data_IF_593148646207
#
_entry.id   IF_593148646207
#
_cell.length_a   1.000
_cell.length_b   1.000
_cell.length_c   1.000
_cell.angle_alpha   90.00
_cell.angle_beta   90.00
_cell.angle_gamma   90.00
#
_symmetry.space_group_name_H-M   'P 1'
#
loop_
_entity.id
_entity.type
_entity.pdbx_description
1 polymer ?
#
# COMPACT_ATOMS: atom_id res chain seq x y z
N UNK A 1 -4.23 -7.60 -18.25
CA UNK A 1 -3.01 -8.57 -18.89
C UNK A 1 -1.67 -7.26 -19.32
N UNK A 2 -2.43 -6.51 -19.84
CA UNK A 2 -1.18 -5.42 -20.08
C UNK A 2 -0.35 -4.62 -18.68
N UNK A 3 -1.23 -4.11 -18.00
CA UNK A 3 -0.93 -3.71 -16.75
C UNK A 3 -0.34 -4.32 -15.95
N UNK A 4 -0.51 -5.63 -15.45
CA UNK A 4 0.03 -6.70 -14.98
C UNK A 4 1.56 -7.11 -15.49
N UNK A 5 1.40 -7.47 -16.72
CA UNK A 5 3.00 -7.39 -17.28
C UNK A 5 4.20 -6.54 -17.07
N UNK A 6 3.47 -4.93 -16.89
CA UNK A 6 3.68 -3.70 -17.05
C UNK A 6 4.64 -3.66 -15.72
N UNK A 7 3.90 -4.19 -14.28
CA UNK A 7 4.33 -4.25 -13.49
C UNK A 7 5.52 -5.31 -12.82
N UNK A 8 5.07 -6.36 -13.60
CA UNK A 8 6.08 -7.70 -13.22
C UNK A 8 7.59 -7.33 -13.74
N UNK A 9 7.36 -6.60 -15.41
CA UNK A 9 8.90 -5.69 -15.79
C UNK A 9 9.41 -4.88 -14.52
N UNK A 10 8.76 -4.01 -13.99
CA UNK A 10 8.83 -3.05 -13.23
C UNK A 10 9.40 -3.72 -11.79
N UNK A 11 8.81 -5.13 -11.43
CA UNK A 11 9.76 -6.00 -10.05
C UNK A 11 10.82 -6.28 -10.54
N UNK A 12 11.12 -6.43 -12.02
CA UNK A 12 12.47 -7.15 -12.66
C UNK A 12 13.60 -6.16 -12.59
N UNK A 13 13.28 -4.95 -12.86
CA UNK A 13 14.00 -3.72 -12.91
C UNK A 13 14.42 -3.57 -11.54
N UNK A 14 13.77 -3.53 -10.50
CA UNK A 14 14.27 -3.70 -9.41
C UNK A 14 14.61 -4.38 -9.06
N UNK A 15 14.66 -5.80 -9.13
CA UNK A 15 15.30 -7.07 -8.48
C UNK A 15 17.06 -6.69 -9.75
N UNK A 16 17.00 -6.59 -10.38
CA UNK A 16 18.61 -5.80 -11.21
C UNK A 16 19.29 -5.32 -10.69
N UNK A 17 18.61 -3.70 -10.77
CA UNK A 17 19.34 -2.72 -9.61
C UNK A 17 19.34 -3.12 -8.32
N UNK A 18 18.95 -3.85 -7.24
CA UNK A 18 18.93 -4.71 -6.69
C UNK A 18 20.75 -5.19 -6.28
N UNK A 19 20.43 -6.11 -7.29
CA UNK A 19 21.72 -7.06 -7.38
C UNK A 19 23.03 -5.77 -8.38
N UNK A 20 22.86 -5.01 -8.80
CA UNK A 20 24.08 -4.40 -8.79
C UNK A 20 24.20 -3.14 -7.83
N UNK A 21 23.50 -2.89 -7.19
CA UNK A 21 23.62 -1.79 -5.96
C UNK A 21 24.50 -3.04 -5.06
N UNK A 22 24.34 -4.30 -4.91
CA UNK A 22 24.89 -5.53 -3.94
C UNK A 22 26.24 -5.92 -4.47
N UNK A 23 26.33 -5.52 -6.06
CA UNK A 23 27.76 -6.09 -6.12
C UNK A 23 28.97 -4.82 -6.36
N UNK A 24 28.32 -3.72 -6.87
CA UNK A 24 28.74 -2.78 -7.14
C UNK A 24 28.98 -1.68 -5.88
N UNK A 25 28.17 -1.35 -5.00
CA UNK A 25 28.01 -0.59 -4.02
C UNK A 25 27.85 0.75 -3.88
N UNK A 26 28.12 1.29 -5.55
CA UNK A 26 28.16 2.62 -5.65
C UNK A 26 26.92 3.55 -5.53
N UNK A 27 25.31 2.99 -5.97
CA UNK A 27 24.85 3.83 -5.99
C UNK A 27 23.73 3.81 -4.79
N UNK A 28 23.04 4.99 -4.32
CA UNK A 28 22.13 4.79 -3.31
C UNK A 28 20.91 4.07 -3.59
N UNK A 29 20.67 3.87 -2.11
CA UNK A 29 19.43 2.73 -2.27
C UNK A 29 18.43 3.67 -2.51
N UNK A 30 17.91 4.81 -2.89
CA UNK A 30 16.87 5.82 -2.85
C UNK A 30 16.77 5.52 -4.80
N UNK A 31 17.98 5.50 -5.46
CA UNK A 31 17.42 4.90 -7.28
C UNK A 31 17.33 3.80 -7.39
N UNK A 32 18.02 3.07 -6.54
CA UNK A 32 17.21 1.56 -6.65
C UNK A 32 15.51 1.35 -6.57
N UNK A 33 15.19 2.51 -5.97
CA UNK A 33 13.77 2.43 -5.38
C UNK A 33 13.16 3.12 -6.41
N UNK A 34 13.46 3.67 -7.47
CA UNK A 34 12.48 4.81 -8.65
C UNK A 34 11.51 3.87 -9.51
N UNK A 35 11.73 2.40 -9.59
CA UNK A 35 10.73 1.54 -10.49
C UNK A 35 9.62 1.30 -9.22
N UNK A 36 9.52 1.45 -8.23
CA UNK A 36 8.86 1.10 -7.02
C UNK A 36 8.09 2.26 -7.30
N UNK A 37 8.38 3.46 -7.03
CA UNK A 37 8.15 4.74 -7.24
C UNK A 37 6.72 4.70 -8.61
N UNK A 38 7.29 4.41 -9.49
CA UNK A 38 6.36 4.45 -10.74
C UNK A 38 5.19 3.56 -10.74
N UNK A 39 5.73 2.11 -9.79
CA UNK A 39 4.45 1.17 -9.97
C UNK A 39 3.29 1.56 -9.37
N UNK A 40 3.67 2.80 -8.45
CA UNK A 40 2.47 3.56 -7.41
C UNK A 40 1.74 4.58 -8.54
N UNK A 41 1.78 5.61 -9.59
CA UNK A 41 0.65 5.61 -10.49
C UNK A 41 0.00 4.98 -11.11
N UNK A 42 1.08 4.00 -11.54
CA UNK A 42 0.28 2.72 -12.58
C UNK A 42 -0.77 2.50 -11.88
N UNK A 43 -0.44 1.61 -10.39
CA UNK A 43 -1.29 1.02 -9.89
C UNK A 43 -2.40 1.99 -9.42
N UNK A 44 -2.72 3.48 -9.16
CA UNK A 44 -3.80 4.58 -9.19
C UNK A 44 -4.54 4.56 -10.64
N UNK A 45 -3.73 4.40 -12.05
CA UNK A 45 -4.23 4.27 -13.04
C UNK A 45 -4.96 3.16 -13.61
N UNK A 46 -4.63 1.89 -13.09
CA UNK A 46 -5.33 0.98 -12.66
C UNK A 46 -6.53 0.88 -12.01
N UNK A 47 -6.58 1.75 -11.11
CA UNK A 47 -7.85 1.30 -10.22
C UNK A 47 -8.51 2.43 -10.65
N UNK A 48 -8.50 3.29 -11.04
CA UNK A 48 -9.58 4.61 -11.46
C UNK A 48 -9.81 4.40 -13.11
N UNK A 49 -9.34 3.58 -13.58
CA UNK A 49 -9.63 2.61 -15.12
C UNK A 49 -10.76 1.75 -14.81
N UNK A 50 -10.32 0.47 -13.49
CA UNK A 50 -11.08 -0.19 -12.53
C UNK A 50 -12.07 -0.09 -12.32
N UNK A 51 -11.92 1.35 -11.94
CA UNK A 51 -13.20 1.85 -10.53
C UNK A 51 -14.39 2.92 -10.88
N UNK A 52 -15.55 2.65 -11.53
CA UNK A 52 -16.79 3.70 -11.61
C UNK A 52 -17.49 3.55 -10.28
N UNK A 53 -16.82 3.56 -9.34
CA UNK A 53 -17.93 3.53 -7.67
C UNK A 53 -16.86 4.00 -6.46
N UNK A 54 -17.35 5.71 -6.25
CA UNK A 54 -17.00 5.85 -4.90
C UNK A 54 -15.60 5.55 -3.78
N UNK A 55 -14.88 5.16 -4.30
CA UNK A 55 -13.30 4.85 -3.48
C UNK A 55 -12.39 5.27 -3.34
N UNK A 56 -12.39 6.40 -3.51
CA UNK A 56 -11.38 7.11 -4.29
C UNK A 56 -10.17 7.87 -2.92
N UNK A 57 -11.09 8.12 -1.51
CA UNK A 57 -10.15 8.46 -0.44
C UNK A 57 -9.54 7.74 0.31
N UNK A 58 -9.62 6.35 -0.01
CA UNK A 58 -9.03 5.17 0.62
C UNK A 58 -8.63 5.13 0.22
N UNK A 59 -7.78 5.17 -0.91
CA UNK A 59 -6.97 4.68 -2.00
C UNK A 59 -5.74 6.37 -1.84
N UNK A 60 -5.71 7.37 -1.71
CA UNK A 60 -5.04 7.73 -1.58
C UNK A 60 -4.10 8.49 -0.39
N UNK A 61 -5.26 7.75 0.76
CA UNK A 61 -4.03 7.62 1.94
C UNK A 61 -3.50 6.30 1.73
N UNK A 62 -3.65 4.92 1.38
CA UNK A 62 -2.73 4.19 1.06
C UNK A 62 -2.04 4.27 -0.19
N UNK A 63 -1.96 4.84 -1.29
CA UNK A 63 -0.68 5.61 -1.94
C UNK A 63 0.25 6.28 -1.30
N UNK A 64 -0.41 7.01 -0.16
CA UNK A 64 0.60 8.47 0.42
C UNK A 64 1.82 7.54 1.48
N UNK A 65 0.89 6.42 2.40
CA UNK A 65 1.72 5.80 3.55
C UNK A 65 2.68 4.56 2.35
N UNK A 66 2.34 3.99 1.22
CA UNK A 66 2.55 3.01 0.55
C UNK A 66 4.31 3.84 0.48
N UNK A 67 3.80 4.90 -0.41
CA UNK A 67 5.41 5.97 -0.77
C UNK A 67 6.34 6.45 -0.10
N UNK A 68 5.91 6.65 1.50
CA UNK A 68 6.41 6.85 2.73
C UNK A 68 7.11 6.01 3.55
N UNK A 69 6.26 4.51 3.10
CA UNK A 69 7.03 3.49 3.84
C UNK A 69 8.27 2.99 3.19
N UNK A 70 8.48 3.45 1.61
CA UNK A 70 9.50 3.27 0.51
C UNK A 70 10.51 3.75 1.03
N UNK A 71 10.57 4.89 1.79
CA UNK A 71 11.92 6.06 1.87
C UNK A 71 11.68 5.93 3.14
N UNK A 72 11.17 5.54 4.36
CA UNK A 72 12.13 5.20 5.53
C UNK A 72 12.74 3.76 5.32
N UNK A 73 12.44 2.88 4.60
CA UNK A 73 12.99 1.62 4.18
C UNK A 73 14.45 1.72 3.40
N UNK A 74 14.07 2.68 2.35
CA UNK A 74 15.68 3.40 1.59
C UNK A 74 17.00 4.05 2.18
N UNK A 75 15.97 4.91 3.40
CA UNK A 75 17.12 5.87 3.90
C UNK A 75 17.38 4.99 5.03
N UNK A 76 16.76 3.97 5.39
CA UNK A 76 17.62 2.69 6.79
C UNK A 76 18.39 2.05 5.75
N UNK A 77 18.07 1.65 4.53
CA UNK A 77 19.04 0.91 4.22
C UNK A 77 20.25 1.33 3.57
N UNK A 78 20.47 2.87 3.44
CA UNK A 78 21.28 3.46 3.41
C UNK A 78 22.07 3.84 4.64
N UNK A 79 22.00 3.20 5.77
CA UNK A 79 22.71 3.83 6.87
C UNK A 79 22.42 5.19 7.51
N UNK A 80 22.07 6.27 6.87
CA UNK A 80 21.81 7.39 7.57
C UNK A 80 21.09 7.62 8.06
N UNK A 81 19.74 6.81 8.74
CA UNK A 81 19.54 6.57 9.55
C UNK A 81 19.58 5.48 10.64
N UNK A 82 19.97 5.76 11.91
CA UNK A 82 20.21 4.52 12.77
C UNK A 82 18.99 4.14 13.65
N UNK A 83 18.03 4.35 12.93
CA UNK A 83 16.57 4.31 13.85
C UNK A 83 16.05 2.38 13.82
N UNK A 84 15.47 2.18 15.03
CA UNK A 84 14.83 0.52 15.53
C UNK A 84 13.90 0.39 14.18
N UNK A 85 14.35 -0.38 14.12
CA UNK A 85 12.90 -1.17 12.43
C UNK A 85 11.41 -1.01 13.11
N UNK A 86 11.10 -0.46 14.43
CA UNK A 86 9.95 -0.61 14.81
C UNK A 86 9.32 1.10 13.55
N UNK A 87 10.51 2.29 13.59
CA UNK A 87 10.20 3.33 13.09
C UNK A 87 9.49 3.11 11.82
N UNK A 88 10.32 2.11 11.13
CA UNK A 88 10.11 1.83 9.99
C UNK A 88 8.91 1.03 9.66
N UNK A 89 8.26 0.75 10.36
CA UNK A 89 7.26 -0.38 10.72
C UNK A 89 6.38 0.28 10.89
N UNK A 90 5.96 1.59 11.29
CA UNK A 90 5.07 2.76 12.04
C UNK A 90 3.76 2.63 10.89
N UNK A 91 4.48 3.08 9.42
CA UNK A 91 3.21 3.72 8.30
C UNK A 91 2.81 2.40 8.29
N UNK A 92 3.58 1.38 7.94
CA UNK A 92 2.78 -0.55 7.95
C UNK A 92 1.85 -0.40 9.02
N UNK A 93 1.84 -0.10 10.30
CA UNK A 93 1.52 -0.59 11.56
C UNK A 93 -0.15 0.46 11.44
N UNK A 94 0.12 1.54 11.16
CA UNK A 94 -1.49 2.42 10.95
C UNK A 94 -2.21 2.20 9.42
N UNK A 95 -1.49 1.46 8.50
CA UNK A 95 -1.99 0.83 7.56
C UNK A 95 -3.07 -0.06 7.86
N UNK A 96 -2.35 -1.15 8.62
CA UNK A 96 -2.98 -2.56 8.92
C UNK A 96 -3.98 -2.03 9.95
N UNK A 97 -3.96 -1.44 11.15
CA UNK A 97 -4.95 -0.94 12.29
C UNK A 97 -6.10 -0.25 11.51
N UNK A 98 -6.14 0.98 10.29
CA UNK A 98 -6.92 1.76 9.27
C UNK A 98 -7.92 0.58 8.35
N UNK A 99 -6.74 -0.58 8.03
CA UNK A 99 -7.95 -1.49 7.11
C UNK A 99 -8.65 -2.71 7.86
N UNK A 100 -7.57 -3.00 9.49
CA UNK A 100 -8.91 -3.93 10.27
C UNK A 100 -9.50 -3.40 10.89
N UNK A 101 -9.75 -2.46 10.92
CA UNK A 101 -11.16 -1.54 11.37
C UNK A 101 -11.97 -1.78 10.64
N UNK A 102 -12.98 -2.67 10.46
CA UNK A 102 -14.19 -2.87 9.58
C UNK A 102 -15.08 -1.24 9.65
N UNK A 103 -14.76 -0.88 8.85
CA UNK A 103 -15.18 0.74 8.46
C UNK A 103 -16.48 1.27 8.74
N UNK A 104 -16.98 2.23 9.28
CA UNK A 104 -17.82 2.61 10.39
C UNK A 104 -19.21 2.28 8.66
N UNK A 105 -19.31 1.65 7.58
CA UNK A 105 -20.20 0.54 6.82
C UNK A 105 -20.25 -0.76 7.15
N UNK A 106 -19.59 -1.02 8.07
CA UNK A 106 -19.75 -2.62 8.76
C UNK A 106 -20.53 -2.79 9.60
N UNK A 107 -19.99 -1.58 10.40
CA UNK A 107 -21.19 -1.13 11.88
C UNK A 107 -22.49 -0.62 11.19
N UNK A 108 -22.74 0.38 10.34
CA UNK A 108 -24.47 -0.01 10.05
C UNK A 108 -24.89 -0.70 9.75
N UNK A 109 -24.28 -1.98 8.42
CA UNK A 109 -25.07 -2.77 8.35
C UNK A 109 -25.16 -3.97 9.58
N UNK A 110 -24.44 -4.26 10.36
CA UNK A 110 -24.66 -5.02 11.33
C UNK A 110 -25.60 -4.46 12.70
N UNK A 111 -26.27 -2.93 12.52
CA UNK A 111 -27.46 -2.39 13.23
C UNK A 111 -28.15 -2.44 12.47
N UNK A 112 -28.39 -2.00 11.03
CA UNK A 112 -29.36 -2.01 10.67
C UNK A 112 -30.30 -3.46 10.01
N UNK A 113 -29.31 -4.76 10.11
CA UNK A 113 -29.65 -5.88 9.89
C UNK A 113 -30.75 -6.45 11.43
N UNK A 114 -29.89 -6.10 12.66
CA UNK A 114 -30.82 -6.74 13.73
C UNK A 114 -31.99 -6.10 14.20
N UNK A 115 -33.05 -5.23 13.28
CA UNK A 115 -34.47 -4.79 13.66
C UNK A 115 -35.60 -5.40 12.89
N UNK A 116 -34.96 -6.90 12.35
CA UNK A 116 -36.11 -7.28 11.21
C UNK A 116 -36.18 -8.79 11.88
N UNK A 117 -35.28 -9.48 12.85
CA UNK A 117 -35.42 -10.69 13.35
C UNK A 117 -36.62 -10.40 14.74
N UNK A 118 -36.63 -9.26 15.29
CA UNK A 118 -38.01 -8.92 16.56
C UNK A 118 -39.29 -9.24 15.94
N UNK A 119 -39.31 -9.09 14.95
CA UNK A 119 -40.78 -8.97 14.43
C UNK A 119 -41.27 -10.39 14.11
N UNK A 120 -40.79 -11.49 13.57
CA UNK A 120 -41.18 -12.30 13.03
C UNK A 120 -41.26 -13.79 14.08
N UNK A 121 -40.49 -13.94 15.59
CA UNK A 121 -40.79 -14.33 16.57
C UNK A 121 -42.13 -14.10 17.21
N UNK A 122 -42.87 -13.18 17.17
CA UNK A 122 -44.48 -13.13 17.64
C UNK A 122 -45.45 -13.06 16.53
N UNK A 123 -45.14 -13.74 15.59
CA UNK A 123 -46.35 -14.21 14.58
C UNK A 123 -46.66 -15.98 14.30
#
# INVERSE_FOLDING_TARGET
>A
MLIAVGIHLLLLMFEVLVCDRVERGTHFWLLVFMPLFFVSPVSVAACVWGFRHDRSLELEILCSVNILQFIFIALRLDRIIHWPWLVVFVPLWILMSFLSLPGPCSFSWQKHKRPHQTLQAQK
#
